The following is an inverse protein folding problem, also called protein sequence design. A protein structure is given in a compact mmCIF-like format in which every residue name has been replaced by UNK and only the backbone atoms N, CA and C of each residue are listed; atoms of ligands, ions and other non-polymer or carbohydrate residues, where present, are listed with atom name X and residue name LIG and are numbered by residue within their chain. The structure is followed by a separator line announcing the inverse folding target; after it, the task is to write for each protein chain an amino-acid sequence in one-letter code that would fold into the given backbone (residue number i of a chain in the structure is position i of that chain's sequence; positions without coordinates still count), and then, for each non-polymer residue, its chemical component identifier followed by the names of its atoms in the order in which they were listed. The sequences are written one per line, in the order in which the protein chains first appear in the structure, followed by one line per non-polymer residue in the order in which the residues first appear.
data_IF_700777755179
#
_entry.id   IF_700777755179
#
_cell.length_a   1.000
_cell.length_b   1.000
_cell.length_c   1.000
_cell.angle_alpha   90.00
_cell.angle_beta   90.00
_cell.angle_gamma   90.00
#
_symmetry.space_group_name_H-M   'P 1'
#
loop_
_entity.id
_entity.type
_entity.pdbx_description
1 polymer ?
#
# COMPACT_ATOMS: atom_id res chain seq x y z
N UNK A 1 -9.30 1.98 22.53
CA UNK A 1 -10.46 1.45 21.71
C UNK A 1 -10.91 0.25 21.90
N UNK A 2 -11.53 -0.08 21.65
CA UNK A 2 -12.35 -1.57 21.32
C UNK A 2 -12.21 -2.34 20.22
N UNK A 3 -12.10 -4.08 20.23
CA UNK A 3 -11.28 -4.49 18.83
C UNK A 3 -12.94 -4.08 18.27
N UNK A 4 -12.56 -4.26 16.49
CA UNK A 4 -13.42 -3.76 15.90
C UNK A 4 -14.76 -2.72 15.85
N UNK A 5 -14.17 -2.07 16.29
CA UNK A 5 -15.10 -0.69 16.95
C UNK A 5 -15.45 0.01 15.53
N UNK A 6 -15.17 0.13 14.82
CA UNK A 6 -15.28 0.84 13.91
C UNK A 6 -15.65 -0.30 12.14
N UNK A 7 -15.31 -1.22 12.29
CA UNK A 7 -15.41 -1.84 11.17
C UNK A 7 -16.33 -1.60 10.62
N UNK A 8 -16.54 -1.56 9.27
CA UNK A 8 -16.99 -0.90 8.20
C UNK A 8 -18.49 -0.01 8.68
N UNK A 9 -17.95 1.02 8.98
CA UNK A 9 -18.69 1.79 9.88
C UNK A 9 -19.22 2.78 8.57
N UNK A 10 -19.18 3.30 7.30
CA UNK A 10 -19.48 3.96 6.58
C UNK A 10 -19.44 2.76 5.08
N UNK A 11 -19.03 1.68 5.26
CA UNK A 11 -19.48 1.06 4.61
C UNK A 11 -20.41 1.53 2.95
N UNK A 12 -19.80 1.63 1.83
CA UNK A 12 -20.87 2.23 0.93
C UNK A 12 -21.47 3.39 0.96
N UNK A 13 -21.12 3.87 2.02
CA UNK A 13 -21.38 5.70 1.75
C UNK A 13 -21.20 6.21 0.78
N UNK A 14 -21.67 5.86 -0.56
CA UNK A 14 -21.26 6.68 -1.66
C UNK A 14 -21.26 7.96 -1.97
N UNK A 15 -21.90 8.93 -1.04
CA UNK A 15 -22.08 10.38 -0.95
C UNK A 15 -21.10 10.78 -0.58
N UNK A 16 -20.34 10.27 0.70
CA UNK A 16 -19.45 10.52 1.40
C UNK A 16 -18.43 11.04 0.66
N UNK A 17 -17.43 12.36 0.76
CA UNK A 17 -16.77 13.05 0.30
C UNK A 17 -15.57 13.47 1.06
N UNK A 18 -15.96 13.89 2.42
CA UNK A 18 -15.07 13.99 3.41
C UNK A 18 -15.13 13.07 4.49
N UNK A 19 -14.15 12.50 4.70
CA UNK A 19 -13.81 11.78 6.35
C UNK A 19 -13.96 12.37 7.60
N UNK A 20 -14.71 11.84 8.39
CA UNK A 20 -14.63 12.27 9.64
C UNK A 20 -13.00 11.87 10.60
N UNK A 21 -12.79 12.83 11.30
CA UNK A 21 -11.68 12.93 12.28
C UNK A 21 -11.52 11.34 12.81
N UNK A 22 -10.28 10.99 12.62
CA UNK A 22 -9.61 9.79 13.55
C UNK A 22 -8.38 9.87 13.93
N UNK A 23 -8.52 10.38 14.97
CA UNK A 23 -7.32 11.13 15.86
C UNK A 23 -6.35 9.87 17.08
N UNK A 24 -7.09 8.60 16.92
CA UNK A 24 -6.78 7.81 17.33
C UNK A 24 -5.17 7.09 17.57
N UNK A 25 -4.00 7.13 18.38
CA UNK A 25 -3.34 7.20 18.22
C UNK A 25 -2.42 5.44 18.20
N UNK A 26 -3.75 4.87 19.41
CA UNK A 26 -3.46 3.60 20.05
C UNK A 26 -4.83 2.56 18.61
N UNK A 27 -4.50 1.60 18.05
CA UNK A 27 -5.14 0.65 17.56
C UNK A 27 -5.44 -0.77 18.19
N UNK A 28 -6.61 -1.25 17.78
CA UNK A 28 -6.72 -2.60 18.27
C UNK A 28 -7.11 -3.13 16.94
N UNK A 29 -7.22 -4.61 17.36
CA UNK A 29 -7.46 -5.85 16.36
C UNK A 29 -8.77 -4.85 15.49
N UNK A 30 -8.73 -4.95 14.02
CA UNK A 30 -9.70 -4.44 13.25
C UNK A 30 -10.53 -3.63 13.23
N UNK A 31 -9.54 -2.28 13.87
CA UNK A 31 -10.52 -1.48 14.67
C UNK A 31 -11.58 -0.22 13.05
N UNK A 32 -10.42 -0.32 12.54
CA UNK A 32 -10.91 0.84 11.32
C UNK A 32 -11.08 -0.40 9.49
N UNK A 33 -10.72 -1.37 10.34
CA UNK A 33 -11.34 -2.77 9.03
C UNK A 33 -12.57 -2.41 7.98
N UNK A 34 -11.97 -1.98 6.83
CA UNK A 34 -13.03 -1.46 5.98
C UNK A 34 -13.87 -0.49 6.05
N UNK A 35 -13.86 0.55 6.83
CA UNK A 35 -14.31 1.61 7.42
C UNK A 35 -15.12 2.01 6.51
N UNK A 36 -14.29 2.86 5.47
CA UNK A 36 -14.54 3.50 4.01
C UNK A 36 -14.62 2.54 3.11
N UNK A 37 -14.64 1.42 2.78
CA UNK A 37 -14.45 0.55 1.74
C UNK A 37 -16.01 0.71 0.66
N UNK A 38 -15.66 0.95 -0.87
CA UNK A 38 -16.97 1.39 -1.48
C UNK A 38 -17.26 2.71 -1.38
N UNK A 39 -16.86 3.88 -0.61
CA UNK A 39 -16.67 5.13 -0.28
C UNK A 39 -16.44 5.90 -2.15
N UNK A 40 -17.42 5.65 -3.17
CA UNK A 40 -16.95 6.03 -4.72
C UNK A 40 -16.81 7.35 -4.38
N UNK A 41 -17.58 8.41 -3.53
CA UNK A 41 -16.63 9.80 -4.18
C UNK A 41 -16.37 10.56 -3.22
N UNK A 42 -15.52 9.56 -1.76
CA UNK A 42 -14.50 9.81 -0.89
C UNK A 42 -13.37 10.25 -1.55
N UNK A 43 -12.77 12.35 -1.37
CA UNK A 43 -11.79 12.72 -1.68
C UNK A 43 -11.00 12.84 -1.09
N UNK A 44 -11.28 13.41 0.50
CA UNK A 44 -10.43 13.65 1.45
C UNK A 44 -10.69 12.63 2.21
N UNK A 45 -9.46 12.12 2.60
CA UNK A 45 -9.20 11.03 4.07
C UNK A 45 -9.47 11.72 4.87
N UNK A 46 -8.88 11.08 5.67
CA UNK A 46 -8.71 10.87 7.27
C UNK A 46 -7.44 10.95 7.42
N UNK A 47 -6.74 11.85 8.21
CA UNK A 47 -5.30 11.84 9.02
C UNK A 47 -5.32 10.28 9.72
N UNK A 48 -3.96 9.97 9.30
CA UNK A 48 -3.94 8.30 10.23
C UNK A 48 -2.23 8.61 11.67
N UNK A 49 -2.97 8.96 12.09
CA UNK A 49 -1.61 9.69 13.26
C UNK A 49 -0.61 8.25 13.56
N UNK A 50 -1.56 7.26 13.44
CA UNK A 50 -0.82 6.18 14.79
C UNK A 50 0.45 5.64 14.17
N UNK A 51 1.19 5.26 15.32
CA UNK A 51 2.84 4.59 14.96
C UNK A 51 2.59 3.35 15.33
N UNK A 52 1.48 3.05 16.19
CA UNK A 52 1.71 1.74 16.76
C UNK A 52 0.39 0.67 15.77
N UNK A 53 0.78 0.40 15.39
CA UNK A 53 -0.33 -0.74 14.36
C UNK A 53 -0.88 -2.07 14.66
N UNK A 54 -2.07 -2.37 15.20
CA UNK A 54 -2.88 -3.60 15.64
C UNK A 54 -2.99 -4.37 13.94
N UNK A 55 -3.00 -5.99 14.11
CA UNK A 55 -3.76 -6.99 13.14
C UNK A 55 -5.01 -6.32 12.70
N UNK A 56 -4.38 -5.95 11.09
CA UNK A 56 -5.70 -6.08 10.06
C UNK A 56 -7.00 -4.76 10.86
N UNK A 57 -5.83 -2.99 11.26
CA UNK A 57 -6.78 -2.24 11.87
C UNK A 57 -6.93 -1.57 10.49
N UNK A 58 -6.34 -1.36 9.57
CA UNK A 58 -6.87 -0.86 8.60
C UNK A 58 -6.61 -1.66 7.00
N UNK A 59 -7.22 -2.54 7.08
CA UNK A 59 -7.44 -3.68 6.22
C UNK A 59 -8.56 -3.50 5.52
N UNK A 60 -8.04 -2.96 3.81
CA UNK A 60 -9.36 -2.53 2.94
C UNK A 60 -9.86 -1.68 3.65
N UNK A 61 -9.41 -0.91 4.07
CA UNK A 61 -10.08 0.77 4.82
C UNK A 61 -10.84 1.52 3.44
N UNK A 62 -9.87 1.83 2.05
CA UNK A 62 -10.21 2.51 1.23
C UNK A 62 -10.43 1.74 0.15
N UNK A 63 -10.85 0.01 0.30
CA UNK A 63 -11.13 -0.72 -0.84
C UNK A 63 -12.28 -0.15 -1.62
N UNK A 64 -11.90 0.20 -3.17
CA UNK A 64 -12.98 0.89 -4.10
C UNK A 64 -12.95 2.01 -4.17
N UNK A 65 -12.26 2.91 -3.01
CA UNK A 65 -12.64 3.99 -3.09
C UNK A 65 -12.23 5.23 -4.12
N UNK A 66 -12.95 5.00 -5.45
CA UNK A 66 -12.78 5.49 -6.43
C UNK A 66 -12.45 6.86 -7.17
N UNK A 67 -12.98 7.72 -6.27
CA UNK A 67 -12.71 9.40 -6.42
C UNK A 67 -11.44 9.51 -5.75
N UNK A 68 -10.86 8.74 -4.31
CA UNK A 68 -9.37 9.19 -3.88
C UNK A 68 -8.26 9.32 -4.56
N UNK A 69 -7.72 10.65 -4.62
CA UNK A 69 -6.88 11.10 -5.61
C UNK A 69 -5.43 11.09 -4.96
N UNK A 70 -5.26 11.01 -3.25
CA UNK A 70 -4.37 10.86 -2.72
C UNK A 70 -4.55 10.41 -1.16
N UNK A 71 -3.14 9.81 -1.16
CA UNK A 71 -3.61 8.90 0.09
C UNK A 71 -3.23 9.75 1.54
N UNK A 72 -4.17 9.14 2.42
CA UNK A 72 -3.17 9.83 4.08
C UNK A 72 -1.85 9.02 4.43
N UNK A 73 -0.73 9.99 5.45
CA UNK A 73 0.16 9.43 5.75
C UNK A 73 -0.15 8.25 6.67
N UNK A 74 1.21 7.35 6.29
CA UNK A 74 1.51 6.27 6.94
C UNK A 74 2.33 6.40 7.95
N UNK A 75 2.59 6.83 9.13
CA UNK A 75 3.84 6.76 10.09
C UNK A 75 4.37 6.06 10.44
N UNK A 76 3.75 4.27 10.71
CA UNK A 76 4.29 3.56 11.45
C UNK A 76 5.46 2.72 10.62
N UNK A 77 6.49 2.36 11.84
CA UNK A 77 7.56 1.62 11.36
C UNK A 77 7.95 0.39 11.71
N UNK A 78 7.13 0.16 12.26
CA UNK A 78 6.29 -1.58 12.63
C UNK A 78 5.36 -2.11 12.08
N UNK A 79 4.98 -2.92 11.38
CA UNK A 79 3.79 -3.49 11.00
C UNK A 79 3.43 -4.75 11.44
N UNK A 80 1.88 -4.55 11.73
CA UNK A 80 1.50 -5.98 12.13
C UNK A 80 0.35 -7.00 11.31
N UNK A 81 0.27 -7.39 11.21
CA UNK A 81 -0.15 -9.08 10.13
C UNK A 81 -1.21 -8.37 9.68
N UNK A 82 -1.36 -7.91 8.08
CA UNK A 82 -2.55 -8.10 7.33
C UNK A 82 -2.47 -6.18 7.52
N UNK A 83 -2.12 -5.49 8.59
CA UNK A 83 -2.67 -4.55 8.74
C UNK A 83 -2.98 -3.43 7.90
N UNK A 84 -2.15 -3.56 6.22
CA UNK A 84 -2.65 -2.32 5.34
C UNK A 84 -2.79 -3.71 3.68
N UNK A 85 -3.79 -4.69 4.21
CA UNK A 85 -3.95 -5.75 3.30
C UNK A 85 -5.32 -5.19 2.16
N UNK A 86 -4.47 -4.94 1.33
CA UNK A 86 -6.09 -4.45 0.05
C UNK A 86 -6.12 -2.82 0.43
N UNK A 87 -5.50 -2.16 0.92
CA UNK A 87 -6.01 -0.42 1.85
C UNK A 87 -6.14 0.19 0.74
N UNK A 88 -5.36 0.52 -0.68
CA UNK A 88 -6.36 1.33 -1.40
C UNK A 88 -6.65 0.33 -3.01
N UNK A 89 -6.94 -1.07 -2.57
CA UNK A 89 -7.16 -1.92 -3.49
C UNK A 89 -8.36 -1.39 -4.55
N UNK A 90 -8.35 -1.09 -5.65
CA UNK A 90 -9.43 -0.60 -6.41
C UNK A 90 -9.44 1.16 -6.51
N UNK A 91 -8.34 1.91 -5.70
CA UNK A 91 -8.58 3.11 -5.84
C UNK A 91 -7.97 3.98 -7.19
N UNK A 92 -9.14 3.83 -8.57
CA UNK A 92 -8.24 3.82 -9.73
C UNK A 92 -7.87 5.03 -9.51
N UNK A 93 -8.23 6.38 -9.07
CA UNK A 93 -7.87 7.64 -9.28
C UNK A 93 -6.51 8.29 -8.60
N UNK A 94 -6.13 7.22 -7.70
CA UNK A 94 -4.96 7.13 -6.94
C UNK A 94 -3.89 7.41 -7.57
N UNK A 95 -3.30 8.43 -7.68
CA UNK A 95 -1.83 9.20 -8.25
C UNK A 95 -0.11 8.86 -7.83
N UNK A 96 -0.21 9.03 -6.37
CA UNK A 96 1.07 8.56 -6.05
C UNK A 96 0.55 7.76 -4.50
N UNK A 97 1.49 6.75 -4.13
CA UNK A 97 1.42 5.75 -2.95
C UNK A 97 1.47 7.11 -1.68
N UNK A 98 1.43 6.63 -0.12
CA UNK A 98 2.11 7.47 0.92
C UNK A 98 3.63 6.82 0.82
N UNK A 99 4.31 7.55 1.46
CA UNK A 99 6.06 7.03 1.93
C UNK A 99 5.31 5.76 2.81
N UNK A 100 6.39 4.39 2.81
CA UNK A 100 6.01 3.43 3.65
C UNK A 100 7.31 3.57 4.11
N UNK A 101 7.47 3.51 5.76
CA UNK A 101 8.95 3.98 6.01
C UNK A 101 9.04 2.72 7.18
N UNK A 102 7.79 1.58 7.10
CA UNK A 102 8.23 0.48 7.74
C UNK A 102 9.45 -0.46 7.36
N UNK A 103 10.31 -0.67 8.39
CA UNK A 103 11.81 -1.45 8.44
C UNK A 103 11.19 -2.94 8.86
N UNK A 104 10.42 -2.98 9.87
CA UNK A 104 9.27 -4.20 10.56
C UNK A 104 8.41 -4.70 9.91
N UNK A 105 8.36 -5.32 9.45
CA UNK A 105 7.09 -5.90 8.57
C UNK A 105 6.64 -7.58 8.89
N UNK A 106 5.39 -7.44 8.73
CA UNK A 106 4.52 -8.86 9.18
C UNK A 106 4.00 -9.42 7.66
N UNK A 107 3.50 -10.94 8.04
CA UNK A 107 2.78 -11.86 6.81
C UNK A 107 1.44 -10.50 6.36
N UNK A 108 1.77 -10.59 5.04
CA UNK A 108 0.54 -9.87 4.41
C UNK A 108 0.51 -8.74 4.40
N UNK A 109 1.45 -7.76 5.37
CA UNK A 109 0.90 -6.91 5.71
C UNK A 109 0.76 -5.40 4.58
N UNK A 110 1.60 -5.88 3.67
CA UNK A 110 0.92 -5.52 2.29
C UNK A 110 0.28 -5.43 1.13
N UNK A 111 -0.04 -6.85 1.01
CA UNK A 111 -0.80 -7.48 0.20
C UNK A 111 -2.25 -6.83 -0.72
N UNK A 112 -1.77 -6.99 -1.84
CA UNK A 112 -2.50 -6.17 -2.60
C UNK A 112 -2.60 -4.74 -2.46
N UNK A 113 -2.14 -4.06 -1.68
CA UNK A 113 -2.49 -2.40 -1.26
C UNK A 113 -2.71 -1.42 -2.20
N UNK A 114 -2.19 -1.88 -3.27
CA UNK A 114 -2.49 -0.88 -4.50
C UNK A 114 -2.81 -1.62 -5.76
N UNK A 115 -3.80 -2.87 -5.73
CA UNK A 115 -4.20 -3.61 -6.55
C UNK A 115 -5.37 -3.03 -7.49
N UNK A 116 -4.82 -2.90 -8.62
CA UNK A 116 -6.17 -2.08 -9.46
C UNK A 116 -5.84 -0.79 -9.41
N UNK A 117 -4.87 -0.18 -8.68
CA UNK A 117 -4.70 1.72 -8.94
C UNK A 117 -4.13 2.16 -10.10
N UNK A 118 -5.26 2.13 -11.17
CA UNK A 118 -4.98 2.32 -12.85
C UNK A 118 -4.20 3.36 -13.11
N UNK A 119 -4.19 4.36 -12.52
CA UNK A 119 -3.90 6.01 -12.45
C UNK A 119 -2.35 5.96 -11.55
N UNK A 120 -1.96 5.30 -10.78
CA UNK A 120 -0.85 5.21 -10.11
C UNK A 120 0.77 4.94 -11.17
N UNK A 121 1.13 6.41 -10.41
CA UNK A 121 2.36 6.98 -11.25
C UNK A 121 3.58 6.22 -10.12
N UNK A 122 3.43 6.52 -9.33
CA UNK A 122 4.95 6.45 -8.39
C UNK A 122 4.79 5.04 -7.57
N UNK A 123 6.03 4.69 -7.34
CA UNK A 123 6.12 3.55 -6.55
C UNK A 123 6.80 4.25 -5.06
N UNK A 124 6.45 3.34 -3.90
CA UNK A 124 7.06 4.29 -2.19
C UNK A 124 8.70 3.12 -1.82
N UNK A 125 9.63 3.71 -1.67
CA UNK A 125 10.48 3.21 -1.03
C UNK A 125 10.25 1.98 -0.09
N UNK A 126 10.73 0.95 -0.31
CA UNK A 126 10.78 -0.56 0.86
C UNK A 126 11.38 -0.94 1.31
N UNK A 127 11.89 -0.27 2.52
CA UNK A 127 13.31 -0.34 3.34
C UNK A 127 13.98 -1.87 3.99
N UNK A 128 12.42 -2.49 4.62
CA UNK A 128 12.61 -3.98 4.97
C UNK A 128 13.52 -5.04 4.05
N UNK A 129 14.50 -5.00 5.44
CA UNK A 129 15.76 -6.28 5.04
C UNK A 129 14.75 -7.57 5.15
N UNK A 130 14.12 -7.66 6.43
CA UNK A 130 13.22 -8.85 6.49
C UNK A 130 12.23 -8.94 6.00
N UNK A 131 11.53 -10.12 4.72
CA UNK A 131 10.58 -10.38 4.23
C UNK A 131 9.49 -11.38 4.49
N UNK A 132 8.38 -11.24 5.35
CA UNK A 132 7.76 -12.04 5.44
C UNK A 132 7.01 -12.83 3.98
N UNK A 133 6.24 -13.63 4.77
CA UNK A 133 5.14 -14.21 3.39
C UNK A 133 3.81 -13.44 3.19
N UNK A 134 3.67 -12.87 2.04
CA UNK A 134 2.95 -12.40 1.31
C UNK A 134 2.52 -10.79 1.51
N UNK A 135 4.06 -10.22 2.29
CA UNK A 135 4.06 -8.93 2.75
C UNK A 135 4.16 -7.90 1.46
N UNK A 136 4.36 -8.28 0.36
CA UNK A 136 4.13 -7.09 -0.64
C UNK A 136 3.56 -8.20 -2.57
N UNK A 137 3.03 -9.07 -1.71
CA UNK A 137 2.38 -10.20 -2.77
C UNK A 137 0.74 -8.93 -3.76
N UNK A 138 0.95 -9.29 -5.09
CA UNK A 138 0.28 -8.30 -5.92
C UNK A 138 0.27 -7.18 -5.22
N UNK A 139 0.85 -6.39 -5.09
CA UNK A 139 1.20 -4.74 -3.76
C UNK A 139 0.90 -3.78 -5.30
N UNK A 140 1.41 -4.48 -6.57
CA UNK A 140 1.09 -3.22 -7.46
C UNK A 140 0.50 -3.57 -9.47
N UNK A 141 -0.06 -5.02 -8.77
CA UNK A 141 -0.74 -6.04 -9.38
C UNK A 141 -2.05 -4.81 -10.49
N UNK A 142 -2.31 -4.80 -11.64
CA UNK A 142 -2.97 -3.94 -12.52
C UNK A 142 -2.91 -2.69 -12.19
N UNK A 143 -1.78 -2.04 -12.08
CA UNK A 143 -1.53 -0.89 -11.83
C UNK A 143 -0.53 -0.45 -13.15
N UNK A 144 -1.45 0.32 -14.34
CA UNK A 144 -1.48 0.11 -15.77
C UNK A 144 -0.06 1.20 -16.03
N UNK A 145 0.20 1.86 -15.13
CA UNK A 145 0.86 3.34 -15.37
C UNK A 145 2.40 3.06 -15.13
N UNK A 146 2.71 2.08 -13.83
CA UNK A 146 3.49 1.53 -13.44
C UNK A 146 4.41 0.69 -14.61
N UNK A 147 5.59 0.96 -14.83
CA UNK A 147 6.36 0.51 -16.08
C UNK A 147 7.72 0.05 -15.63
N UNK A 148 8.17 -1.41 -15.42
CA UNK A 148 9.32 -1.67 -15.11
C UNK A 148 10.36 -1.90 -16.11
N UNK A 149 11.75 -2.09 -16.31
CA UNK A 149 12.31 -2.53 -17.41
C UNK A 149 13.83 -3.37 -16.63
N UNK A 150 14.28 -4.04 -17.00
CA UNK A 150 15.61 -5.19 -16.86
C UNK A 150 17.18 -4.05 -17.18
N UNK A 151 17.01 -3.15 -18.16
CA UNK A 151 18.12 -2.16 -18.39
C UNK A 151 18.15 -0.77 -18.19
N UNK A 152 18.81 -0.22 -17.85
CA UNK A 152 19.27 1.16 -17.76
C UNK A 152 18.78 1.58 -19.63
N UNK A 153 18.10 2.87 -19.53
CA UNK A 153 17.61 3.23 -20.91
C UNK A 153 17.03 4.73 -20.78
N UNK A 154 17.42 5.63 -21.91
CA UNK A 154 16.85 7.06 -22.12
C UNK A 154 14.99 6.97 -20.77
N UNK A 155 14.36 6.02 -21.67
CA UNK A 155 12.98 6.03 -21.09
C UNK A 155 12.97 5.20 -19.55
N UNK A 156 14.08 4.69 -19.54
CA UNK A 156 13.98 3.94 -17.78
C UNK A 156 14.91 4.07 -17.42
N UNK A 157 15.20 5.89 -17.07
CA UNK A 157 16.72 5.55 -16.44
C UNK A 157 16.29 5.98 -14.75
N UNK A 158 15.34 5.58 -14.46
CA UNK A 158 15.67 5.69 -12.51
C UNK A 158 15.13 4.28 -11.92
N UNK A 159 16.89 3.56 -11.00
CA UNK A 159 16.86 2.77 -10.74
C UNK A 159 16.02 2.02 -9.62
N UNK A 160 15.32 1.37 -9.18
CA UNK A 160 14.00 0.82 -8.49
C UNK A 160 14.64 -0.51 -7.91
N UNK A 161 14.93 -0.71 -6.28
CA UNK A 161 14.90 -2.25 -6.05
C UNK A 161 14.71 -2.26 -4.88
N UNK A 162 14.48 -3.54 -4.21
CA UNK A 162 13.97 -3.76 -2.85
C UNK A 162 14.92 -5.02 -2.00
N UNK A 163 14.95 -4.51 -0.50
CA UNK A 163 15.38 -2.93 -0.46
C UNK A 163 16.02 -1.91 -1.71
N UNK A 164 15.97 -0.61 -1.21
CA UNK A 164 16.73 0.02 -1.61
C UNK A 164 18.40 0.23 -1.54
N UNK A 165 18.78 0.17 -0.45
CA UNK A 165 20.11 -0.60 0.22
C UNK A 165 20.03 -1.77 0.82
N UNK A 166 21.51 -2.47 0.92
CA UNK A 166 21.67 -3.91 1.40
C UNK A 166 21.28 -4.74 0.67
N UNK A 167 21.02 -5.84 1.48
CA UNK A 167 20.40 -7.32 0.68
C UNK A 167 19.03 -7.54 1.44
N UNK A 168 17.64 -7.99 1.24
CA UNK A 168 16.82 -8.73 1.89
C UNK A 168 16.87 -10.06 1.65
N UNK A 169 16.89 -10.51 2.83
CA UNK A 169 16.44 -12.26 2.69
C UNK A 169 14.96 -12.07 2.68
N UNK A 170 14.47 -13.17 2.37
CA UNK A 170 13.19 -14.34 2.14
C UNK A 170 13.17 -15.22 2.83
N UNK A 171 12.43 -15.36 4.28
CA UNK A 171 12.30 -16.94 4.25
C UNK A 171 11.01 -17.92 4.16
N UNK A 172 10.21 -16.88 3.58
CA UNK A 172 8.83 -17.35 3.03
C UNK A 172 8.42 -17.31 1.11
N UNK A 173 8.19 -18.14 0.81
CA UNK A 173 7.69 -18.28 -0.99
C UNK A 173 6.59 -17.26 -0.96
N UNK A 174 6.21 -16.31 -2.29
CA UNK A 174 5.31 -15.89 -2.37
C UNK A 174 5.55 -13.76 -1.64
N UNK A 175 6.57 -13.97 -0.98
CA UNK A 175 7.13 -12.38 -0.48
C UNK A 175 6.51 -11.33 -1.97
N UNK A 176 7.06 -11.35 -3.05
CA UNK A 176 6.92 -10.30 -3.67
C UNK A 176 6.23 -10.90 -5.10
N UNK A 177 5.52 -12.09 -5.14
CA UNK A 177 4.81 -12.70 -6.22
C UNK A 177 3.65 -12.60 -6.75
N UNK A 178 4.08 -12.38 -8.01
CA UNK A 178 2.85 -11.29 -8.86
C UNK A 178 3.00 -9.45 -8.36
N UNK A 179 4.06 -8.91 -7.63
CA UNK A 179 4.02 -7.74 -7.43
C UNK A 179 3.78 -6.82 -8.54
N UNK A 180 4.33 -6.84 -9.10
CA UNK A 180 3.47 -6.35 -10.70
C UNK A 180 3.07 -7.26 -12.12
N UNK A 181 2.23 -6.56 -12.93
CA UNK A 181 1.29 -7.60 -13.58
C UNK A 181 2.17 -7.85 -15.05
N UNK A 182 3.19 -7.17 -15.34
CA UNK A 182 3.86 -7.34 -16.48
C UNK A 182 5.49 -7.58 -16.61
N UNK A 183 5.98 -7.77 -14.99
CA UNK A 183 7.45 -8.39 -15.04
C UNK A 183 7.16 -8.77 -13.78
N UNK A 184 8.04 -10.40 -13.65
CA UNK A 184 8.57 -10.41 -12.76
C UNK A 184 9.75 -10.12 -12.00
N UNK A 185 8.94 -10.20 -10.21
CA UNK A 185 9.99 -8.70 -9.49
C UNK A 185 11.10 -10.04 -8.78
N UNK A 186 12.20 -10.09 -8.70
CA UNK A 186 12.79 -10.26 -7.53
C UNK A 186 13.83 -9.45 -6.66
N UNK A 187 13.31 -9.93 -5.42
CA UNK A 187 14.55 -8.79 -4.58
C UNK A 187 15.75 -8.87 -4.83
N UNK A 188 16.81 -7.98 -4.21
CA UNK A 188 18.00 -7.95 -4.57
C UNK A 188 18.44 -7.48 -5.76
N UNK A 189 17.08 -7.37 -6.54
CA UNK A 189 17.45 -7.19 -8.26
C UNK A 189 17.32 -5.57 -8.69
N UNK A 190 18.11 -4.80 -9.06
CA UNK A 190 18.16 -3.53 -9.64
C UNK A 190 16.94 -3.52 -10.76
N UNK A 191 15.64 -2.61 -11.02
CA UNK A 191 15.03 -3.11 -11.87
C UNK A 191 15.39 -1.14 -12.56
N UNK A 192 14.43 -0.75 -13.71
CA UNK A 192 14.32 0.48 -13.80
C UNK A 192 13.29 0.89 -14.16
N UNK A 193 12.60 2.48 -13.39
CA UNK A 193 11.05 2.92 -13.93
C UNK A 193 11.24 3.69 -14.88
N UNK A 194 10.35 4.01 -15.73
CA UNK A 194 9.73 4.95 -16.80
C UNK A 194 9.99 6.05 -16.30
N UNK A 195 10.48 6.72 -17.14
CA UNK A 195 10.52 8.17 -16.85
C UNK A 195 9.25 9.33 -16.71
N UNK A 196 8.14 8.55 -16.96
CA UNK A 196 6.73 9.03 -16.15
C UNK A 196 6.76 8.63 -14.87
N UNK A 197 7.65 7.34 -14.45
CA UNK A 197 7.12 6.88 -13.13
C UNK A 197 8.08 7.61 -11.91
N UNK A 198 8.15 7.57 -10.66
CA UNK A 198 8.31 8.65 -9.41
C UNK A 198 8.71 7.53 -8.50
N UNK A 199 9.78 7.49 -7.56
CA UNK A 199 9.68 7.42 -6.36
C UNK A 199 9.78 8.31 -5.39
N UNK A 200 8.70 7.47 -4.49
CA UNK A 200 7.72 8.35 -3.03
C UNK A 200 8.48 7.89 -1.79
#
# INVERSE_FOLDING_TARGET
MANYCFTYLFYRWTNLITAPSLPATTLTLRCYNRMFQECSRLTNPPELPSTSIAESCYDMMFFGCTSLATAPRLPATTLAKNCYWGMFNGCTNLELPPSLPATTIAYGCYQNMFYGCANLIGVPNLPATTLQQYCYYRMFYNCQKIKLNTSNTVDYPTEYRIPPTGKATTNYSNSVSGMFTNLPFNINTTYYLHSSNVIV
#
